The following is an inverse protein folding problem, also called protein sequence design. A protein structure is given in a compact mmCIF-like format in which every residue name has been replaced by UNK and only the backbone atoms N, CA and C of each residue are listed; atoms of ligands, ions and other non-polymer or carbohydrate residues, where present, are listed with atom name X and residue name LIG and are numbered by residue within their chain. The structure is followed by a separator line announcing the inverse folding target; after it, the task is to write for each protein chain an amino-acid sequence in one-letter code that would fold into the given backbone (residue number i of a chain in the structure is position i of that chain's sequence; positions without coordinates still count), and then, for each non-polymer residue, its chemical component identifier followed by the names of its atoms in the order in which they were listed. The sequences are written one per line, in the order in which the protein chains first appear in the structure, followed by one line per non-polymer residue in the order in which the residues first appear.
data_IF_081282878937
#
_entry.id   IF_081282878937
#
_cell.length_a   1.000
_cell.length_b   1.000
_cell.length_c   1.000
_cell.angle_alpha   90.00
_cell.angle_beta   90.00
_cell.angle_gamma   90.00
#
_symmetry.space_group_name_H-M   'P 1'
#
loop_
_entity.id
_entity.type
_entity.pdbx_description
1 polymer ?
#
# COMPACT_ATOMS: atom_id res chain seq x y z
N UNK A 1 16.67 2.00 -7.66
CA UNK A 1 17.60 2.39 -6.43
C UNK A 1 16.86 3.78 -5.62
N UNK A 2 15.48 3.99 -5.45
CA UNK A 2 14.97 5.57 -5.35
C UNK A 2 13.86 5.61 -4.41
N UNK A 3 13.57 4.71 -4.04
CA UNK A 3 11.94 4.46 -2.92
C UNK A 3 12.63 4.26 -1.50
N UNK A 4 13.36 4.70 -1.12
CA UNK A 4 13.27 4.29 0.37
C UNK A 4 13.80 6.00 0.86
N UNK A 5 12.57 5.96 2.06
CA UNK A 5 12.77 7.81 2.33
C UNK A 5 11.44 7.55 3.49
N UNK A 6 11.55 9.15 3.84
CA UNK A 6 10.20 9.17 4.74
C UNK A 6 9.02 10.09 4.22
N UNK A 7 7.87 10.27 4.49
CA UNK A 7 6.61 10.60 4.37
C UNK A 7 6.49 12.03 4.46
N UNK A 8 8.01 12.77 4.91
CA UNK A 8 8.05 14.07 5.56
C UNK A 8 8.42 14.72 4.60
N UNK A 9 9.57 13.94 3.54
CA UNK A 9 10.90 14.41 2.37
C UNK A 9 9.85 14.11 1.09
N UNK A 10 8.90 13.23 1.03
CA UNK A 10 7.98 12.86 -0.23
C UNK A 10 6.55 12.40 0.11
N UNK A 11 5.44 13.72 0.27
CA UNK A 11 4.14 13.49 0.26
C UNK A 11 3.73 12.29 -0.73
N UNK A 12 2.77 11.71 0.45
CA UNK A 12 1.96 10.24 -0.70
C UNK A 12 1.57 10.05 -1.83
N UNK A 13 0.75 11.25 -2.17
CA UNK A 13 0.70 11.68 -2.89
C UNK A 13 1.38 11.53 -4.51
N UNK A 14 2.71 11.52 -4.15
CA UNK A 14 3.74 12.25 -5.18
C UNK A 14 4.35 10.66 -5.15
N UNK A 15 4.09 9.94 -4.59
CA UNK A 15 4.77 8.41 -4.28
C UNK A 15 4.35 7.85 -5.16
N UNK A 16 2.39 7.43 -4.75
CA UNK A 16 1.68 6.97 -5.42
C UNK A 16 1.46 7.70 -7.24
N UNK A 17 1.90 8.38 -7.46
CA UNK A 17 1.86 9.36 -8.60
C UNK A 17 3.12 8.93 -9.72
N UNK A 18 4.06 8.89 -8.73
CA UNK A 18 5.52 8.42 -9.33
C UNK A 18 5.14 7.14 -9.55
N UNK A 19 4.54 5.96 -9.16
CA UNK A 19 4.84 4.18 -9.31
C UNK A 19 3.66 4.30 -10.37
N UNK A 20 2.74 4.85 -10.51
CA UNK A 20 1.27 5.24 -11.47
C UNK A 20 2.18 5.54 -12.73
N UNK A 21 3.19 6.71 -13.16
CA UNK A 21 3.28 7.09 -14.14
C UNK A 21 4.42 6.19 -14.50
N UNK A 22 5.42 5.31 -13.65
CA UNK A 22 6.40 4.64 -14.30
C UNK A 22 5.89 3.26 -14.52
N UNK A 23 4.40 3.05 -14.23
CA UNK A 23 3.79 1.80 -14.90
C UNK A 23 4.64 0.43 -13.91
N UNK A 24 5.30 0.96 -12.86
CA UNK A 24 6.03 -0.56 -11.94
C UNK A 24 4.75 -1.38 -10.97
N UNK A 25 5.35 -2.25 -10.54
CA UNK A 25 4.86 -3.21 -10.41
C UNK A 25 5.46 -3.55 -8.87
N UNK A 26 5.03 -4.21 -7.92
CA UNK A 26 5.46 -4.56 -6.43
C UNK A 26 4.97 -4.20 -5.41
N UNK A 27 5.11 -3.81 -4.15
CA UNK A 27 4.59 -3.21 -2.74
C UNK A 27 5.37 -2.40 -2.68
N UNK A 28 4.29 -1.20 -1.92
CA UNK A 28 4.90 -0.18 -1.10
C UNK A 28 4.78 -0.19 0.42
N UNK A 29 5.52 -0.33 1.00
CA UNK A 29 5.58 -1.03 2.54
C UNK A 29 5.87 0.44 3.56
N UNK A 30 4.57 1.06 3.81
CA UNK A 30 4.34 1.77 4.75
C UNK A 30 5.01 1.95 6.20
N UNK A 31 6.03 2.00 7.08
CA UNK A 31 5.82 1.49 8.36
C UNK A 31 5.70 3.28 9.49
N UNK A 32 4.76 2.90 10.46
CA UNK A 32 4.69 4.04 11.33
C UNK A 32 4.44 3.54 12.84
N UNK A 33 5.24 3.88 14.02
CA UNK A 33 4.79 3.47 15.84
C UNK A 33 3.97 1.98 15.53
N UNK A 34 4.83 1.26 15.14
CA UNK A 34 3.81 -0.12 15.12
C UNK A 34 3.22 -0.82 14.70
N UNK A 35 2.46 0.31 13.35
CA UNK A 35 1.96 -0.11 12.50
C UNK A 35 3.01 -0.42 11.05
N UNK A 36 2.20 -1.28 10.13
CA UNK A 36 2.84 -1.52 8.69
C UNK A 36 1.54 -1.78 8.19
N UNK A 37 1.73 -0.59 6.84
CA UNK A 37 0.76 -0.60 5.51
C UNK A 37 1.50 -1.37 4.48
N UNK A 38 1.05 -2.36 3.75
CA UNK A 38 1.46 -2.72 2.23
C UNK A 38 0.56 -2.45 1.12
N UNK A 39 0.84 -1.86 -0.01
CA UNK A 39 -0.21 -1.81 -0.40
C UNK A 39 0.93 -2.30 -1.68
N UNK A 40 0.05 -2.85 -2.84
CA UNK A 40 0.38 -3.86 -3.81
C UNK A 40 -0.12 -3.43 -5.24
N UNK A 41 0.91 -3.03 -6.30
CA UNK A 41 0.71 -2.29 -7.25
C UNK A 41 1.24 -3.61 -8.40
N UNK A 42 0.26 -3.57 -9.48
CA UNK A 42 0.63 -4.17 -11.00
C UNK A 42 0.47 -2.74 -12.06
N UNK A 43 1.69 -2.83 -12.79
CA UNK A 43 1.53 -2.13 -13.99
C UNK A 43 0.79 -0.81 -13.80
N UNK A 44 1.37 -0.47 -12.58
CA UNK A 44 1.09 1.02 -12.10
C UNK A 44 -0.43 1.47 -11.23
N UNK A 45 -1.01 0.66 -11.30
CA UNK A 45 -2.41 0.27 -10.66
C UNK A 45 -2.52 -0.50 -9.06
N UNK A 46 -3.02 0.26 -8.11
CA UNK A 46 -3.28 -0.39 -6.69
C UNK A 46 -4.22 -1.41 -7.21
N UNK A 47 -3.78 -2.38 -6.79
CA UNK A 47 -4.40 -3.90 -6.78
C UNK A 47 -5.25 -4.26 -5.41
N UNK A 48 -4.25 -3.82 -4.10
CA UNK A 48 -4.57 -3.96 -2.78
C UNK A 48 -4.04 -3.08 -1.99
N UNK A 49 -4.54 -3.18 -0.41
CA UNK A 49 -3.97 -2.46 0.55
C UNK A 49 -4.24 -3.52 1.74
N UNK A 50 -3.12 -3.70 2.53
CA UNK A 50 -3.32 -4.43 4.11
C UNK A 50 -2.79 -3.98 5.14
N UNK A 51 -2.85 -3.49 6.43
CA UNK A 51 -2.27 -3.24 7.30
C UNK A 51 -1.93 -4.45 8.19
N UNK A 52 -0.57 -4.42 8.72
CA UNK A 52 -0.26 -5.77 9.46
C UNK A 52 -1.16 -6.38 10.73
N UNK A 53 -2.43 -5.46 11.41
CA UNK A 53 -2.65 -6.08 12.62
C UNK A 53 -4.07 -5.81 12.31
N UNK A 54 -4.53 -5.73 10.97
CA UNK A 54 -6.05 -5.70 10.47
C UNK A 54 -6.59 -7.34 10.77
N UNK A 55 -7.48 -7.52 11.78
CA UNK A 55 -7.97 -9.07 12.12
C UNK A 55 -8.68 -9.81 10.70
N UNK A 56 -8.12 -10.83 10.19
CA UNK A 56 -8.80 -11.56 9.05
C UNK A 56 -10.38 -11.23 8.71
N UNK A 57 -10.80 -11.12 9.95
CA UNK A 57 -12.62 -11.33 9.87
C UNK A 57 -13.24 -9.62 9.39
N UNK A 58 -12.05 -8.30 9.64
CA UNK A 58 -12.43 -7.37 9.17
C UNK A 58 -12.36 -6.92 7.78
N UNK A 59 -11.54 -8.04 7.18
CA UNK A 59 -10.84 -7.49 5.88
C UNK A 59 -12.05 -7.74 5.12
N UNK A 60 -12.11 -6.65 4.01
CA UNK A 60 -13.31 -6.58 3.11
C UNK A 60 -13.60 -7.83 2.11
N UNK A 61 -12.91 -8.86 2.10
CA UNK A 61 -13.48 -10.24 1.37
C UNK A 61 -14.03 -11.03 2.31
N UNK A 62 -13.16 -10.99 3.10
CA UNK A 62 -13.79 -12.11 4.28
C UNK A 62 -15.26 -11.46 4.99
N UNK A 63 -15.89 -10.02 5.11
CA UNK A 63 -16.96 -9.48 5.20
C UNK A 63 -17.73 -9.94 3.81
N UNK A 64 -17.94 -10.03 2.91
CA UNK A 64 -18.04 -9.96 1.84
C UNK A 64 -18.89 -11.72 1.33
N UNK A 65 -17.70 -12.83 2.08
CA UNK A 65 -18.52 -14.37 2.00
C UNK A 65 -19.25 -14.43 3.24
N UNK A 66 -19.20 -13.47 4.00
CA UNK A 66 -20.39 -14.16 5.18
C UNK A 66 -21.34 -13.37 4.87
N UNK A 67 -21.67 -12.93 3.74
CA UNK A 67 -23.03 -12.07 3.62
C UNK A 67 -24.38 -13.04 3.37
#
# INVERSE_FOLDING_TARGET
MALKGTLKDFGIADILQLISHQTKSGELVLRTRGQQVTVWFVSGNIVGAEEAGRKRRDMLGSMMVRA
#
